data_IF_722419589169
#
_entry.id   IF_722419589169
#
_cell.length_a   1.000
_cell.length_b   1.000
_cell.length_c   1.000
_cell.angle_alpha   90.00
_cell.angle_beta   90.00
_cell.angle_gamma   90.00
#
_symmetry.space_group_name_H-M   'P 1'
#
loop_
_entity.id
_entity.type
_entity.pdbx_description
1 polymer ?
#
# COMPACT_ATOMS: atom_id res chain seq x y z
N UNK A 1 5.04 -59.28 -93.35
CA UNK A 1 3.53 -59.49 -92.33
C UNK A 1 4.41 -60.62 -91.21
N UNK A 2 4.29 -59.34 -89.93
CA UNK A 2 4.63 -59.91 -88.48
C UNK A 2 5.12 -58.51 -87.97
N UNK A 3 4.65 -57.77 -87.64
CA UNK A 3 5.23 -56.75 -86.60
C UNK A 3 5.68 -57.36 -85.08
N UNK A 4 6.88 -56.96 -84.65
CA UNK A 4 6.91 -57.18 -83.31
C UNK A 4 7.09 -56.06 -82.73
N UNK A 5 6.40 -55.37 -81.83
CA UNK A 5 6.51 -54.33 -80.76
C UNK A 5 7.41 -55.17 -79.65
N UNK A 6 8.27 -53.73 -79.63
CA UNK A 6 9.47 -53.59 -78.89
C UNK A 6 8.95 -53.19 -77.49
N UNK A 7 8.75 -53.48 -76.41
CA UNK A 7 8.22 -52.62 -75.11
C UNK A 7 9.70 -52.32 -74.48
N UNK A 8 9.64 -51.10 -74.69
CA UNK A 8 10.99 -50.19 -73.70
C UNK A 8 10.38 -50.36 -72.24
N UNK A 9 10.78 -51.09 -71.48
CA UNK A 9 10.44 -50.51 -70.04
C UNK A 9 11.55 -49.36 -69.75
N UNK A 10 10.47 -48.13 -69.47
CA UNK A 10 11.50 -46.88 -68.65
C UNK A 10 11.33 -47.19 -67.38
N UNK A 11 12.07 -47.89 -66.87
CA UNK A 11 12.66 -47.76 -65.23
C UNK A 11 12.76 -46.40 -64.93
N UNK A 12 11.65 -45.22 -64.63
CA UNK A 12 11.75 -44.42 -63.48
C UNK A 12 12.55 -44.36 -62.37
N UNK A 13 13.89 -44.22 -62.08
CA UNK A 13 14.81 -44.35 -60.92
C UNK A 13 13.71 -42.55 -60.97
N UNK A 14 12.87 -42.84 -59.68
CA UNK A 14 12.68 -41.75 -58.64
C UNK A 14 13.77 -41.55 -57.77
N UNK A 15 14.69 -40.54 -57.38
CA UNK A 15 15.46 -39.67 -57.00
C UNK A 15 14.53 -39.30 -56.06
N UNK A 16 13.82 -39.98 -55.03
CA UNK A 16 13.31 -39.41 -53.66
C UNK A 16 14.77 -38.77 -53.17
N UNK A 17 15.08 -37.68 -53.52
CA UNK A 17 15.50 -36.59 -52.65
C UNK A 17 15.36 -36.10 -52.03
N UNK A 18 16.08 -36.97 -50.37
CA UNK A 18 15.68 -36.33 -49.09
C UNK A 18 16.11 -34.93 -49.28
N UNK A 19 15.36 -33.62 -49.44
CA UNK A 19 15.74 -32.63 -49.35
C UNK A 19 16.25 -32.28 -47.93
N UNK A 20 17.55 -31.51 -47.93
CA UNK A 20 17.85 -31.27 -46.58
C UNK A 20 17.00 -29.98 -46.01
N UNK A 21 16.07 -29.25 -47.12
CA UNK A 21 15.27 -28.66 -46.69
C UNK A 21 14.54 -28.86 -45.01
N UNK A 22 14.25 -29.91 -44.24
CA UNK A 22 13.83 -30.10 -43.25
C UNK A 22 14.49 -29.71 -41.88
N UNK A 23 16.26 -29.77 -42.38
CA UNK A 23 17.05 -29.60 -41.26
C UNK A 23 17.44 -28.03 -41.33
N UNK A 24 17.42 -28.05 -40.09
CA UNK A 24 17.42 -26.74 -39.54
C UNK A 24 19.37 -25.93 -39.00
N UNK A 25 19.65 -24.85 -40.45
CA UNK A 25 21.44 -24.60 -40.54
C UNK A 25 22.08 -23.87 -39.71
N UNK A 26 20.78 -23.02 -39.58
CA UNK A 26 20.75 -21.85 -38.30
C UNK A 26 19.84 -21.28 -37.60
N UNK A 27 19.65 -20.49 -36.38
CA UNK A 27 18.66 -20.08 -35.98
C UNK A 27 19.20 -18.53 -35.38
N UNK A 28 18.79 -17.54 -36.11
CA UNK A 28 19.09 -16.59 -35.20
C UNK A 28 17.91 -15.71 -34.65
N UNK A 29 18.12 -15.14 -33.54
CA UNK A 29 16.82 -13.62 -33.20
C UNK A 29 17.10 -12.53 -33.29
N UNK A 30 16.14 -11.45 -33.82
CA UNK A 30 16.43 -10.40 -34.41
C UNK A 30 15.26 -9.80 -33.53
N UNK A 31 15.93 -8.41 -32.25
CA UNK A 31 17.49 -8.20 -32.62
C UNK A 31 17.70 -9.03 -31.85
N UNK A 32 18.78 -9.10 -31.56
CA UNK A 32 20.46 -9.71 -30.76
C UNK A 32 20.20 -9.10 -29.08
N UNK A 33 19.81 -7.63 -28.97
CA UNK A 33 19.81 -6.99 -27.91
C UNK A 33 18.81 -5.82 -27.67
N UNK A 34 17.94 -5.97 -26.57
CA UNK A 34 17.48 -5.63 -26.54
C UNK A 34 16.43 -5.07 -25.10
N UNK A 35 16.15 -3.76 -24.89
CA UNK A 35 16.06 -2.79 -23.54
C UNK A 35 14.83 -2.55 -23.78
N UNK A 36 13.85 -3.05 -22.19
CA UNK A 36 12.69 -2.64 -22.24
C UNK A 36 12.30 -2.26 -20.82
N UNK A 37 11.33 -1.47 -20.60
CA UNK A 37 11.07 -0.89 -19.56
C UNK A 37 10.14 -2.08 -18.64
N UNK A 38 10.42 -1.82 -17.60
CA UNK A 38 9.17 -2.57 -16.59
C UNK A 38 7.98 -2.62 -16.81
N UNK A 39 7.54 -3.83 -16.89
CA UNK A 39 5.49 -3.94 -17.26
C UNK A 39 6.02 -4.23 -19.18
N UNK A 40 6.91 -3.17 -19.87
CA UNK A 40 7.41 -3.84 -21.49
C UNK A 40 6.94 -4.93 -21.98
N UNK A 41 5.90 -5.13 -23.01
CA UNK A 41 5.90 -6.49 -23.54
C UNK A 41 6.59 -6.28 -25.37
N UNK A 42 7.51 -7.31 -25.57
CA UNK A 42 7.96 -6.97 -27.06
C UNK A 42 7.80 -8.29 -27.50
N UNK A 43 7.94 -8.70 -28.71
CA UNK A 43 7.67 -9.73 -30.02
C UNK A 43 9.31 -9.60 -30.24
N UNK A 44 10.18 -10.65 -30.67
CA UNK A 44 11.15 -10.96 -31.05
C UNK A 44 11.19 -11.78 -32.06
N UNK A 45 11.59 -11.42 -33.24
CA UNK A 45 11.96 -12.69 -34.25
C UNK A 45 12.97 -13.80 -34.01
N UNK A 46 12.41 -14.81 -35.06
CA UNK A 46 13.34 -15.88 -35.01
C UNK A 46 13.28 -15.89 -36.29
N UNK A 47 14.83 -15.94 -36.96
CA UNK A 47 14.69 -16.38 -37.95
C UNK A 47 15.49 -17.88 -38.36
N UNK A 48 15.02 -18.72 -39.17
CA UNK A 48 15.81 -20.09 -39.23
C UNK A 48 15.84 -20.14 -40.43
N UNK A 49 17.37 -20.74 -41.11
CA UNK A 49 17.18 -21.04 -42.40
C UNK A 49 17.64 -22.73 -42.34
N UNK A 50 16.67 -23.43 -43.96
CA UNK A 50 15.88 -22.89 -44.59
C UNK A 50 14.88 -22.39 -43.53
N UNK A 51 14.07 -21.47 -43.84
CA UNK A 51 12.34 -21.23 -43.51
C UNK A 51 11.44 -22.47 -43.24
N UNK A 52 11.25 -23.26 -44.36
CA UNK A 52 11.13 -24.17 -44.22
C UNK A 52 11.16 -25.76 -43.30
N UNK A 53 12.50 -25.32 -42.53
CA UNK A 53 12.77 -26.66 -41.32
C UNK A 53 11.92 -25.97 -40.38
N UNK A 54 10.89 -24.66 -40.03
CA UNK A 54 10.52 -24.32 -38.63
C UNK A 54 9.47 -25.64 -38.93
N UNK A 55 8.90 -25.97 -39.98
CA UNK A 55 7.47 -26.79 -40.05
C UNK A 55 7.85 -28.16 -38.84
N UNK A 56 9.02 -28.73 -39.37
CA UNK A 56 9.48 -30.02 -38.78
C UNK A 56 10.42 -29.88 -37.54
N UNK A 57 10.57 -29.21 -37.04
CA UNK A 57 11.50 -28.65 -35.67
C UNK A 57 10.71 -28.01 -34.39
N UNK A 58 10.79 -28.37 -33.30
CA UNK A 58 10.42 -27.71 -32.16
C UNK A 58 10.96 -26.57 -31.64
N UNK A 59 10.98 -25.28 -31.52
CA UNK A 59 11.35 -24.75 -31.28
C UNK A 59 10.88 -24.13 -29.86
N UNK A 60 11.90 -24.31 -28.50
CA UNK A 60 11.69 -23.67 -27.07
C UNK A 60 12.03 -22.54 -26.75
N UNK A 61 11.57 -21.75 -26.00
CA UNK A 61 11.82 -20.68 -25.86
C UNK A 61 12.32 -21.04 -23.98
N UNK A 62 13.48 -19.74 -23.67
CA UNK A 62 13.57 -19.51 -22.10
C UNK A 62 14.10 -18.62 -22.15
N UNK A 63 13.86 -18.23 -20.49
CA UNK A 63 14.64 -17.25 -20.09
C UNK A 63 15.98 -17.67 -19.06
N UNK A 64 17.24 -17.28 -19.17
CA UNK A 64 18.02 -17.12 -17.98
C UNK A 64 17.42 -16.69 -16.67
N UNK A 65 16.86 -15.63 -16.52
CA UNK A 65 16.18 -15.18 -15.29
C UNK A 65 14.49 -14.57 -15.34
N UNK A 66 14.11 -15.54 -15.34
CA UNK A 66 12.40 -14.97 -14.99
C UNK A 66 11.96 -13.99 -14.31
N UNK A 67 12.75 -13.46 -13.16
CA UNK A 67 12.46 -12.54 -12.53
C UNK A 67 12.83 -11.40 -12.83
N UNK A 68 13.84 -11.46 -14.27
CA UNK A 68 13.87 -10.19 -15.01
C UNK A 68 13.11 -9.83 -16.11
N UNK A 69 13.11 -11.11 -16.63
CA UNK A 69 12.18 -11.17 -18.28
C UNK A 69 11.24 -12.57 -18.37
N UNK A 70 10.48 -12.50 -18.54
CA UNK A 70 9.82 -13.88 -19.36
C UNK A 70 9.48 -13.99 -20.86
N UNK A 71 9.17 -14.75 -21.49
CA UNK A 71 9.10 -15.33 -22.62
C UNK A 71 8.22 -16.06 -22.92
N UNK A 72 7.47 -16.05 -23.37
CA UNK A 72 6.61 -17.12 -24.30
C UNK A 72 6.33 -17.53 -25.48
N UNK A 73 5.42 -19.11 -25.63
CA UNK A 73 6.18 -19.37 -26.89
C UNK A 73 6.16 -18.97 -28.36
N UNK A 74 5.91 -17.78 -27.91
CA UNK A 74 6.04 -16.91 -29.22
C UNK A 74 6.72 -15.86 -29.67
N UNK A 75 7.63 -16.13 -28.79
CA UNK A 75 8.68 -14.69 -28.45
C UNK A 75 8.12 -13.66 -28.08
N UNK A 76 7.02 -13.42 -27.11
CA UNK A 76 6.98 -12.43 -26.98
C UNK A 76 7.59 -12.30 -25.31
N UNK A 77 8.71 -11.22 -25.30
CA UNK A 77 9.36 -11.14 -23.81
C UNK A 77 8.55 -9.85 -23.01
N UNK A 78 7.77 -10.31 -21.75
CA UNK A 78 7.22 -9.26 -20.80
C UNK A 78 8.50 -9.26 -19.65
N UNK A 79 8.65 -8.00 -19.62
CA UNK A 79 10.02 -7.11 -18.68
C UNK A 79 9.33 -7.02 -16.91
N UNK A 80 9.64 -8.30 -16.67
CA UNK A 80 9.40 -8.42 -14.88
C UNK A 80 9.73 -7.36 -13.86
N UNK A 81 11.63 -7.08 -13.69
CA UNK A 81 12.06 -6.26 -12.90
C UNK A 81 13.11 -6.17 -13.56
N UNK A 82 13.85 -4.74 -12.97
CA UNK A 82 14.84 -4.36 -13.55
C UNK A 82 16.46 -5.04 -13.34
N UNK A 83 17.23 -5.38 -14.40
CA UNK A 83 18.54 -6.31 -14.71
C UNK A 83 18.58 -6.98 -15.79
N UNK A 84 19.49 -7.59 -16.20
CA UNK A 84 19.98 -8.32 -17.60
C UNK A 84 19.76 -9.74 -17.89
N UNK A 85 19.07 -10.45 -18.22
CA UNK A 85 18.73 -11.66 -18.74
C UNK A 85 19.28 -12.21 -19.85
N UNK A 86 19.35 -13.17 -20.55
CA UNK A 86 19.26 -13.87 -21.55
C UNK A 86 18.06 -14.39 -22.32
N UNK A 87 17.43 -14.27 -23.55
CA UNK A 87 16.35 -15.06 -23.68
C UNK A 87 17.02 -16.15 -25.18
N UNK A 88 16.51 -17.41 -25.14
CA UNK A 88 16.96 -18.08 -25.69
C UNK A 88 16.25 -19.26 -26.69
N UNK A 89 16.09 -19.08 -27.59
CA UNK A 89 15.54 -19.99 -28.54
C UNK A 89 16.25 -21.21 -29.00
N UNK A 90 15.90 -22.13 -28.78
CA UNK A 90 16.41 -23.64 -28.57
C UNK A 90 15.09 -24.26 -29.49
N UNK A 91 16.44 -25.08 -30.76
CA UNK A 91 16.11 -26.35 -31.61
C UNK A 91 16.79 -27.38 -31.23
N UNK A 92 16.16 -28.61 -31.88
CA UNK A 92 17.69 -29.60 -31.64
C UNK A 92 18.68 -29.55 -31.26
N UNK A 93 19.40 -28.81 -32.28
CA UNK A 93 20.44 -28.40 -32.85
C UNK A 93 21.71 -27.17 -32.25
N UNK A 94 20.53 -26.12 -32.72
CA UNK A 94 21.17 -24.97 -32.34
C UNK A 94 19.98 -24.55 -31.21
N UNK A 95 21.39 -23.35 -30.93
CA UNK A 95 20.85 -21.98 -30.13
C UNK A 95 20.79 -20.91 -30.15
N UNK A 96 19.78 -19.74 -30.19
CA UNK A 96 20.37 -18.51 -30.66
C UNK A 96 19.79 -17.62 -29.05
N UNK A 97 20.49 -16.05 -29.04
CA UNK A 97 20.06 -15.64 -28.26
C UNK A 97 19.98 -14.01 -27.96
N UNK A 98 19.08 -13.47 -27.25
CA UNK A 98 18.96 -12.19 -26.73
C UNK A 98 19.39 -11.70 -25.86
N UNK A 99 19.94 -10.95 -26.01
CA UNK A 99 20.03 -9.99 -24.72
C UNK A 99 19.48 -9.00 -24.24
N UNK A 100 18.64 -9.06 -23.00
CA UNK A 100 17.44 -8.23 -23.05
C UNK A 100 17.92 -7.53 -21.23
N UNK A 101 17.95 -5.87 -21.53
CA UNK A 101 18.04 -4.92 -20.16
C UNK A 101 16.59 -5.02 -19.89
N UNK A 102 16.25 -4.87 -18.71
CA UNK A 102 15.26 -4.41 -18.59
C UNK A 102 15.57 -3.10 -17.50
N UNK A 103 15.02 -1.86 -17.53
CA UNK A 103 15.17 -0.64 -17.02
C UNK A 103 14.04 -0.12 -16.22
N UNK A 104 14.57 0.30 -14.86
CA UNK A 104 13.35 0.93 -13.88
C UNK A 104 13.22 2.10 -14.73
N UNK A 105 12.08 2.63 -14.51
CA UNK A 105 11.61 4.03 -14.50
C UNK A 105 12.36 5.10 -14.16
N UNK A 106 12.92 6.42 -14.76
CA UNK A 106 13.73 7.06 -13.80
C UNK A 106 12.92 8.62 -13.81
N UNK A 107 12.00 9.07 -12.41
CA UNK A 107 11.39 10.48 -12.62
C UNK A 107 12.62 11.59 -12.13
N UNK A 108 12.30 12.55 -12.80
CA UNK A 108 13.02 13.87 -12.33
C UNK A 108 12.16 14.58 -12.16
N UNK A 109 11.61 15.08 -11.21
CA UNK A 109 10.58 16.15 -10.42
C UNK A 109 10.88 17.68 -10.02
N UNK A 110 9.96 18.43 -10.61
CA UNK A 110 10.30 19.98 -9.84
C UNK A 110 9.41 20.17 -9.15
N UNK A 111 9.07 20.30 -8.00
CA UNK A 111 7.66 20.57 -7.20
C UNK A 111 7.81 22.23 -7.05
N UNK A 112 6.87 22.97 -6.82
CA UNK A 112 6.20 24.17 -6.65
C UNK A 112 5.80 24.30 -5.11
N UNK A 113 5.07 23.32 -4.54
CA UNK A 113 4.29 23.74 -3.32
C UNK A 113 5.16 22.75 -2.19
N UNK A 114 5.21 22.83 -0.82
CA UNK A 114 5.95 22.56 -0.19
C UNK A 114 5.21 22.54 1.33
N UNK A 115 4.95 21.61 2.05
CA UNK A 115 3.69 21.58 3.47
C UNK A 115 4.61 20.77 4.05
N UNK A 116 4.79 21.10 5.64
CA UNK A 116 4.97 20.09 6.50
C UNK A 116 3.93 19.50 7.84
N UNK A 117 4.19 18.71 7.80
CA UNK A 117 2.75 17.96 9.13
C UNK A 117 3.79 17.99 10.53
N UNK A 118 3.84 18.79 11.68
CA UNK A 118 4.58 18.35 12.29
C UNK A 118 3.69 17.05 13.65
N UNK A 119 4.31 16.18 13.54
CA UNK A 119 3.59 14.37 14.35
C UNK A 119 3.85 14.63 15.70
N UNK A 120 4.38 15.28 16.44
CA UNK A 120 5.09 15.78 17.63
C UNK A 120 6.05 14.34 17.79
N UNK A 121 6.12 14.45 19.16
CA UNK A 121 7.67 13.00 19.89
C UNK A 121 6.19 12.13 20.31
N UNK A 122 6.60 10.97 19.22
CA UNK A 122 5.76 9.64 19.96
C UNK A 122 6.48 9.44 21.13
N UNK A 123 5.34 8.71 22.42
CA UNK A 123 5.99 7.99 23.74
C UNK A 123 7.67 7.25 23.26
N UNK A 124 7.26 6.25 22.74
CA UNK A 124 8.88 5.29 22.63
C UNK A 124 9.14 5.89 21.72
N UNK A 125 9.68 6.95 21.45
CA UNK A 125 10.81 7.41 20.11
C UNK A 125 10.94 8.41 20.48
N UNK A 126 12.85 9.09 20.71
CA UNK A 126 12.86 10.34 21.63
C UNK A 126 12.97 11.00 20.25
N UNK A 127 12.95 11.23 19.15
CA UNK A 127 13.04 11.92 18.14
C UNK A 127 11.48 12.58 18.00
N UNK A 128 11.50 13.52 17.15
CA UNK A 128 10.25 14.36 16.53
C UNK A 128 10.12 13.59 15.00
N UNK A 129 8.62 13.78 15.01
CA UNK A 129 8.56 13.01 13.68
C UNK A 129 7.70 14.19 12.77
N UNK A 130 8.42 14.26 11.92
CA UNK A 130 7.60 15.14 10.85
C UNK A 130 7.72 14.73 9.29
N UNK A 131 6.12 15.40 8.61
CA UNK A 131 6.01 14.36 7.54
C UNK A 131 6.08 15.59 6.14
N UNK A 132 7.08 15.74 5.64
CA UNK A 132 7.18 16.52 5.01
C UNK A 132 6.34 15.92 3.22
N UNK A 133 5.83 17.08 2.26
CA UNK A 133 5.21 16.89 1.64
C UNK A 133 5.41 17.95 0.25
N UNK A 134 6.05 17.47 -0.53
CA UNK A 134 6.57 18.65 -1.66
C UNK A 134 5.19 17.53 -2.88
N UNK A 135 4.63 18.91 -3.72
CA UNK A 135 3.85 18.63 -4.45
C UNK A 135 3.56 19.71 -5.45
N UNK A 136 2.90 19.07 -6.90
CA UNK A 136 2.51 19.85 -7.81
C UNK A 136 1.09 21.01 -7.81
N UNK A 137 1.24 21.97 -8.67
CA UNK A 137 0.46 23.40 -8.93
C UNK A 137 -1.37 22.25 -8.99
N UNK A 138 -0.93 21.22 -9.90
CA UNK A 138 -2.70 20.40 -9.72
C UNK A 138 -2.70 19.67 -8.77
N UNK A 139 -2.23 19.50 -7.34
CA UNK A 139 -2.94 19.68 -6.49
C UNK A 139 -2.86 20.47 -5.08
N UNK A 140 -4.09 20.36 -4.06
CA UNK A 140 -4.51 21.21 -3.18
C UNK A 140 -4.34 20.46 -1.73
N UNK A 141 -3.40 20.61 -0.76
CA UNK A 141 -3.23 20.11 0.28
C UNK A 141 -3.47 20.79 1.78
N UNK A 142 -4.66 20.41 2.15
CA UNK A 142 -4.82 21.68 3.66
C UNK A 142 -4.21 21.29 4.51
N UNK A 143 -4.32 21.98 5.73
CA UNK A 143 -3.70 21.85 6.85
C UNK A 143 -3.96 21.08 7.88
N UNK A 144 -5.37 19.96 7.56
CA UNK A 144 -5.09 18.48 8.03
C UNK A 144 -4.41 17.75 7.27
N UNK A 145 -3.91 17.58 6.11
CA UNK A 145 -3.28 17.07 4.66
C UNK A 145 -4.71 16.34 4.05
N UNK A 146 -5.16 16.93 3.63
CA UNK A 146 -6.47 16.68 2.89
C UNK A 146 -6.12 16.77 1.60
N UNK A 147 -6.58 15.72 0.78
CA UNK A 147 -6.15 16.51 -1.22
C UNK A 147 -7.03 16.25 -1.79
N UNK A 148 -6.97 17.15 -2.51
CA UNK A 148 -7.78 17.22 -3.74
C UNK A 148 -7.34 17.95 -5.30
N UNK A 149 -7.80 17.70 -6.24
CA UNK A 149 -7.03 17.63 -6.96
C UNK A 149 -6.73 16.38 -8.23
N UNK A 150 -5.58 16.65 -9.26
CA UNK A 150 -5.14 15.50 -10.09
C UNK A 150 -3.56 15.86 -9.70
N UNK A 151 -2.68 15.17 -9.27
CA UNK A 151 -1.59 15.64 -9.25
C UNK A 151 -0.35 14.76 -8.53
N UNK A 152 0.87 15.02 -8.56
CA UNK A 152 2.02 14.09 -7.85
C UNK A 152 2.42 14.64 -7.17
N UNK A 153 2.57 14.47 -5.65
CA UNK A 153 3.56 14.53 -4.48
C UNK A 153 4.30 13.57 -4.14
N UNK A 154 5.35 14.26 -3.69
CA UNK A 154 6.46 13.21 -2.61
C UNK A 154 6.22 13.48 -0.84
N UNK A 155 6.16 12.49 -0.28
CA UNK A 155 5.54 12.32 0.93
C UNK A 155 6.64 11.72 1.48
N UNK A 156 7.30 12.56 2.67
CA UNK A 156 8.64 11.96 3.25
C UNK A 156 8.19 12.12 4.52
N UNK A 157 8.65 11.15 4.86
CA UNK A 157 8.29 10.79 6.81
C UNK A 157 10.04 11.16 6.92
N UNK A 158 10.11 11.97 8.12
CA UNK A 158 11.10 12.68 8.59
C UNK A 158 11.59 12.08 10.33
N UNK A 159 12.39 11.95 10.67
CA UNK A 159 12.73 12.35 12.50
C UNK A 159 13.81 12.97 12.07
N UNK A 160 13.81 13.81 12.86
CA UNK A 160 14.63 15.09 13.91
C UNK A 160 14.61 15.25 15.41
N UNK A 161 15.66 15.71 15.71
CA UNK A 161 16.24 16.21 16.94
C UNK A 161 14.84 16.71 17.85
N UNK A 162 14.50 16.24 19.21
CA UNK A 162 13.24 16.68 19.52
C UNK A 162 12.72 17.59 19.97
N UNK A 163 13.88 18.65 19.99
CA UNK A 163 13.64 20.13 20.50
C UNK A 163 13.44 20.79 19.44
N UNK A 164 13.04 20.58 17.62
CA UNK A 164 13.26 21.03 16.27
C UNK A 164 11.86 21.74 16.48
N UNK A 165 12.00 23.20 15.87
CA UNK A 165 11.02 24.25 16.20
C UNK A 165 10.13 24.05 14.86
N UNK A 166 11.71 24.01 13.80
CA UNK A 166 11.14 23.73 12.57
C UNK A 166 11.53 22.81 11.49
N UNK A 167 11.20 22.76 10.39
CA UNK A 167 11.70 21.68 9.55
C UNK A 167 13.42 21.87 9.39
N UNK A 168 14.56 21.06 10.51
CA UNK A 168 15.89 21.34 10.37
C UNK A 168 16.68 21.37 9.05
N UNK A 169 17.76 21.79 8.77
CA UNK A 169 18.07 22.02 7.43
C UNK A 169 19.64 20.94 7.79
N UNK A 170 19.75 20.11 6.43
CA UNK A 170 20.71 19.14 6.97
C UNK A 170 20.64 17.90 5.86
N UNK A 171 21.29 16.80 6.28
CA UNK A 171 21.44 15.61 5.03
C UNK A 171 20.76 14.96 6.04
N UNK A 172 19.76 14.11 5.34
CA UNK A 172 19.10 13.27 6.01
C UNK A 172 18.79 11.86 5.02
N UNK A 173 19.16 10.68 5.71
CA UNK A 173 18.86 9.36 4.98
C UNK A 173 18.53 8.42 5.55
N UNK A 174 17.75 7.24 4.72
CA UNK A 174 16.90 6.68 4.84
C UNK A 174 17.48 5.99 6.42
N UNK A 175 16.77 4.43 6.52
CA UNK A 175 17.16 4.10 7.91
C UNK A 175 15.79 3.55 8.50
N UNK A 176 15.83 1.96 8.84
CA UNK A 176 15.14 1.45 9.36
C UNK A 176 15.23 1.27 11.20
N UNK A 177 16.34 1.95 11.47
CA UNK A 177 16.59 2.67 12.90
C UNK A 177 16.22 4.19 12.99
N UNK A 178 15.22 4.31 13.90
CA UNK A 178 14.96 5.96 13.84
C UNK A 178 15.54 6.84 15.01
N UNK A 179 16.48 7.61 14.25
CA UNK A 179 17.45 8.42 14.56
C UNK A 179 17.08 9.81 14.43
N UNK A 180 18.07 10.85 15.20
CA UNK A 180 17.75 12.35 13.81
C UNK A 180 18.12 12.27 12.78
N UNK A 181 17.93 13.00 11.81
CA UNK A 181 17.83 13.39 10.46
C UNK A 181 17.92 11.86 9.71
N UNK A 182 16.66 11.14 9.90
CA UNK A 182 16.76 9.33 9.36
C UNK A 182 15.14 10.22 8.73
N UNK A 183 15.21 8.95 7.55
CA UNK A 183 13.44 9.12 6.68
C UNK A 183 13.30 7.57 6.75
N UNK A 184 12.06 7.61 6.97
CA UNK A 184 11.33 6.22 7.69
C UNK A 184 11.04 5.68 5.72
N UNK A 185 11.93 4.55 5.72
CA UNK A 185 11.49 4.14 4.17
C UNK A 185 9.57 3.58 3.97
N UNK A 186 9.09 4.16 2.30
CA UNK A 186 8.08 3.56 2.04
C UNK A 186 7.79 2.09 2.27
N UNK A 187 5.92 1.88 2.47
CA UNK A 187 5.88 0.64 2.95
C UNK A 187 4.48 0.64 2.93
N UNK A 188 3.54 -0.53 2.44
CA UNK A 188 2.39 -0.52 2.56
C UNK A 188 1.95 -1.16 3.74
N UNK A 189 0.84 -1.15 4.58
CA UNK A 189 0.49 -1.85 6.10
C UNK A 189 -0.83 -1.62 5.84
N UNK A 190 -1.60 -2.72 6.28
CA UNK A 190 -2.59 -3.63 6.07
C UNK A 190 -3.36 -3.50 7.44
N UNK A 191 -4.51 -2.57 7.67
CA UNK A 191 -4.75 -2.99 9.34
C UNK A 191 -6.57 -3.34 8.75
N UNK A 192 -7.06 -4.61 9.12
CA UNK A 192 -8.15 -5.04 9.03
C UNK A 192 -8.09 -5.64 7.66
N UNK A 193 -9.05 -5.25 6.54
CA UNK A 193 -9.64 -4.80 5.22
C UNK A 193 -8.57 -3.63 4.26
N UNK A 194 -8.14 -2.56 5.38
CA UNK A 194 -7.59 -1.52 4.76
C UNK A 194 -6.18 -1.24 4.52
N UNK A 195 -5.81 -1.15 3.45
CA UNK A 195 -4.67 -0.95 3.01
C UNK A 195 -4.05 0.92 3.07
N UNK A 196 -2.76 0.60 3.93
CA UNK A 196 -2.26 2.57 4.02
C UNK A 196 -0.67 2.38 3.79
N UNK A 197 -0.56 3.53 2.70
CA UNK A 197 0.70 3.64 2.40
C UNK A 197 1.55 4.44 3.43
N UNK A 198 2.95 4.50 4.00
CA UNK A 198 3.25 4.63 4.91
C UNK A 198 4.85 4.92 4.68
N UNK A 199 5.52 5.49 5.50
CA UNK A 199 6.54 5.87 5.21
C UNK A 199 6.79 7.16 4.25
N UNK A 200 8.08 6.48 3.39
CA UNK A 200 8.33 7.87 2.24
C UNK A 200 8.06 7.56 0.88
N UNK A 201 7.15 8.01 0.27
CA UNK A 201 6.75 7.44 -1.13
C UNK A 201 6.39 8.52 -1.86
N UNK A 202 6.12 8.26 -3.26
CA UNK A 202 6.25 9.41 -4.26
C UNK A 202 4.68 8.77 -4.86
N UNK A 203 3.75 9.97 -4.52
CA UNK A 203 2.36 9.30 -4.58
C UNK A 203 1.50 10.27 -6.23
N UNK A 204 0.72 9.29 -6.84
CA UNK A 204 -0.63 9.99 -7.27
C UNK A 204 -1.63 10.19 -6.82
N UNK A 205 -2.47 11.18 -6.77
CA UNK A 205 -3.11 11.17 -6.26
C UNK A 205 -4.19 11.77 -7.45
N UNK A 206 -5.45 11.05 -8.03
CA UNK A 206 -6.47 11.46 -9.10
C UNK A 206 -7.57 11.38 -8.17
N UNK A 207 -8.88 11.58 -8.93
CA UNK A 207 -10.07 11.21 -8.92
C UNK A 207 -10.35 9.61 -8.54
N UNK A 208 -9.93 9.10 -9.14
CA UNK A 208 -9.91 7.34 -8.72
C UNK A 208 -9.44 6.94 -7.61
N UNK A 209 -8.66 7.59 -6.62
CA UNK A 209 -7.94 7.11 -5.71
C UNK A 209 -6.56 7.48 -6.21
N UNK A 210 -4.84 6.85 -4.59
CA UNK A 210 -4.09 7.35 -4.65
C UNK A 210 -3.31 6.11 -5.14
N UNK A 211 -2.29 5.98 -6.06
CA UNK A 211 -1.42 5.03 -6.61
C UNK A 211 0.08 5.80 -6.12
N UNK A 212 0.84 4.86 -5.30
CA UNK A 212 2.19 4.94 -4.41
C UNK A 212 3.00 4.19 -4.81
N UNK A 213 4.69 4.99 -5.24
CA UNK A 213 5.57 3.98 -5.48
C UNK A 213 6.65 3.93 -4.18
N UNK A 214 6.62 2.96 -3.26
CA UNK A 214 7.63 3.45 -2.04
C UNK A 214 8.88 3.21 -1.93
N UNK A 215 9.55 4.26 -1.24
CA UNK A 215 10.92 4.54 -1.42
C UNK A 215 11.41 3.52 -0.51
N UNK A 216 12.46 2.91 -0.59
CA UNK A 216 13.19 2.35 0.26
C UNK A 216 14.98 2.75 0.38
N UNK A 217 15.36 3.66 -0.47
CA UNK A 217 16.54 3.64 0.12
C UNK A 217 16.67 5.26 -0.66
N UNK A 218 17.50 6.47 0.07
CA UNK A 218 17.97 7.47 -0.76
C UNK A 218 17.84 8.67 0.63
N UNK A 219 18.14 9.85 0.24
CA UNK A 219 18.55 10.84 0.83
C UNK A 219 17.75 12.03 0.76
N UNK A 220 17.73 13.26 1.21
CA UNK A 220 17.05 14.31 1.14
C UNK A 220 18.27 15.19 1.72
N UNK A 221 18.93 16.86 1.24
CA UNK A 221 19.45 17.88 1.28
C UNK A 221 18.90 18.88 1.47
N UNK A 222 18.76 19.64 2.81
CA UNK A 222 17.73 20.35 2.96
C UNK A 222 18.39 21.78 3.54
N UNK A 223 18.31 23.40 2.97
CA UNK A 223 19.22 24.04 3.20
C UNK A 223 17.86 25.54 2.95
N UNK A 224 18.32 26.37 3.85
CA UNK A 224 17.20 27.23 3.99
C UNK A 224 17.71 28.79 4.45
N UNK A 225 18.05 29.55 3.30
CA UNK A 225 18.46 31.08 2.88
C UNK A 225 17.42 31.94 3.46
N UNK A 226 16.46 31.67 3.90
CA UNK A 226 15.29 32.77 3.27
C UNK A 226 13.98 31.88 2.55
N UNK A 227 14.26 31.15 2.17
CA UNK A 227 13.47 29.99 1.56
C UNK A 227 14.10 28.53 1.41
N UNK A 228 13.19 27.72 1.89
CA UNK A 228 14.00 26.14 1.66
C UNK A 228 14.42 25.73 0.10
N UNK A 229 15.48 25.38 -0.01
CA UNK A 229 16.00 24.45 -1.33
C UNK A 229 16.13 23.20 -0.18
N UNK A 230 15.25 21.89 -1.59
CA UNK A 230 15.47 20.84 -1.19
C UNK A 230 15.58 20.20 -2.25
N UNK A 231 16.75 19.16 -2.07
CA UNK A 231 17.38 17.81 -2.99
C UNK A 231 16.63 16.88 -2.53
N UNK A 232 16.33 15.55 -3.44
CA UNK A 232 15.86 14.53 -3.24
C UNK A 232 16.40 13.54 -3.80
N UNK A 233 17.03 12.15 -3.75
CA UNK A 233 17.86 11.34 -4.53
C UNK A 233 17.12 9.60 -3.88
N UNK A 234 15.91 9.03 -4.54
CA UNK A 234 15.58 8.21 -3.89
C UNK A 234 15.48 6.84 -4.81
N UNK A 235 15.76 5.71 -4.24
CA UNK A 235 15.22 4.47 -5.08
C UNK A 235 14.10 3.67 -4.55
N UNK A 236 12.70 3.27 -5.56
CA UNK A 236 11.77 2.52 -5.66
C UNK A 236 11.94 1.36 -5.15
N UNK A 237 10.90 0.51 -5.00
CA UNK A 237 11.16 -0.92 -4.37
C UNK A 237 11.09 -2.15 -5.79
N UNK A 238 11.37 -1.36 -7.07
CA UNK A 238 11.65 -1.90 -8.03
C UNK A 238 12.76 -1.06 -8.47
N UNK A 239 13.92 -0.18 -8.18
CA UNK A 239 15.05 0.25 -8.59
C UNK A 239 14.75 1.32 -9.30
N UNK A 240 13.52 1.91 -9.82
CA UNK A 240 12.72 3.00 -9.61
C UNK A 240 14.15 4.32 -8.98
N UNK A 241 14.36 4.98 -10.10
CA UNK A 241 15.06 6.33 -9.59
C UNK A 241 14.10 7.71 -9.24
N UNK A 242 14.01 8.44 -8.05
CA UNK A 242 13.24 9.71 -8.13
C UNK A 242 14.21 10.52 -7.71
N UNK A 243 14.60 11.40 -8.28
CA UNK A 243 15.31 12.76 -8.38
C UNK A 243 14.06 13.60 -8.06
N UNK A 244 14.04 14.93 -6.88
CA UNK A 244 13.12 15.81 -6.65
C UNK A 244 14.03 16.65 -6.30
N UNK A 245 13.58 17.94 -6.84
CA UNK A 245 13.96 19.42 -6.14
C UNK A 245 12.72 20.16 -5.84
N UNK A 246 12.79 21.30 -5.12
CA UNK A 246 12.08 22.32 -4.72
C UNK A 246 12.71 23.43 -4.11
N UNK A 247 12.09 24.62 -4.52
CA UNK A 247 12.60 25.65 -3.80
C UNK A 247 10.91 27.11 -3.57
N UNK A 248 11.07 26.75 -1.98
CA UNK A 248 10.03 27.82 -1.52
C UNK A 248 9.88 28.03 -0.65
N UNK A 249 9.03 28.59 -0.17
CA UNK A 249 8.53 28.72 1.46
C UNK A 249 7.58 27.62 2.22
N UNK A 250 7.55 26.97 2.99
CA UNK A 250 6.67 25.77 3.56
C UNK A 250 5.90 26.09 4.88
N UNK A 251 5.03 25.97 4.42
CA UNK A 251 3.66 26.00 5.91
C UNK A 251 4.22 24.68 7.07
N UNK A 252 4.24 24.82 8.06
CA UNK A 252 4.21 23.82 9.34
C UNK A 252 3.00 23.65 9.89
N UNK A 253 2.43 22.69 10.00
CA UNK A 253 1.05 22.33 10.66
C UNK A 253 1.48 21.43 11.85
N UNK A 254 1.29 22.22 13.02
CA UNK A 254 1.52 21.04 13.98
C UNK A 254 -0.05 20.06 14.24
N UNK A 255 0.48 19.15 14.03
CA UNK A 255 -0.75 17.77 14.10
C UNK A 255 -0.48 17.20 15.21
N UNK A 256 0.65 17.67 16.08
CA UNK A 256 0.90 16.38 17.59
C UNK A 256 -0.09 16.03 18.21
N UNK A 257 -1.35 17.03 18.19
CA UNK A 257 -2.32 16.26 19.45
C UNK A 257 -3.42 15.36 18.41
N UNK A 258 -3.63 15.22 17.04
CA UNK A 258 -4.16 14.20 16.09
C UNK A 258 -3.47 12.96 16.39
N UNK A 259 -2.48 12.93 16.92
CA UNK A 259 -1.65 11.36 17.08
C UNK A 259 -1.71 11.42 18.76
N UNK A 260 -2.37 12.26 19.16
CA UNK A 260 -1.98 11.43 20.84
C UNK A 260 -3.66 10.84 20.96
N UNK A 261 -3.32 9.36 21.63
CA UNK A 261 -4.39 8.80 22.20
C UNK A 261 -4.52 8.43 23.71
N UNK A 262 -5.55 9.03 24.00
CA UNK A 262 -5.55 9.23 25.58
C UNK A 262 -6.29 8.43 25.86
N UNK A 263 -5.77 7.71 26.85
CA UNK A 263 -6.33 6.50 27.42
C UNK A 263 -7.21 6.87 28.53
N UNK A 264 -8.08 6.21 28.67
CA UNK A 264 -9.50 6.49 29.72
C UNK A 264 -8.99 4.93 30.38
N UNK A 265 -9.13 5.17 31.71
CA UNK A 265 -9.41 3.88 32.71
C UNK A 265 -10.89 4.39 33.39
N UNK A 266 -11.52 3.15 33.57
CA UNK A 266 -13.08 3.34 33.73
C UNK A 266 -12.46 2.06 34.95
N UNK A 267 -13.53 2.80 35.77
CA UNK A 267 -13.65 1.91 37.64
C UNK A 267 -14.96 1.15 37.47
N UNK A 268 -15.79 1.35 36.69
CA UNK A 268 -17.04 0.83 36.96
C UNK A 268 -17.99 0.67 35.63
N UNK A 269 -18.58 0.15 35.63
CA UNK A 269 -19.60 -0.20 34.00
C UNK A 269 -20.58 -0.07 34.50
N UNK A 270 -21.86 0.52 33.99
CA UNK A 270 -23.45 0.64 33.94
C UNK A 270 -24.24 0.11 32.44
N UNK A 271 -24.74 -0.70 32.71
CA UNK A 271 -25.39 -1.24 31.47
C UNK A 271 -27.12 -1.14 31.95
N UNK A 272 -27.75 -0.56 30.58
CA UNK A 272 -29.50 -0.39 31.32
C UNK A 272 -29.96 -0.51 29.53
N UNK A 273 -30.90 -1.41 29.52
CA UNK A 273 -31.79 -1.56 28.87
C UNK A 273 -32.62 0.22 28.19
N UNK A 274 -32.65 0.60 26.82
CA UNK A 274 -33.41 1.94 26.68
C UNK A 274 -34.36 1.21 25.45
N UNK A 275 -35.15 2.34 25.08
CA UNK A 275 -36.31 2.49 23.86
C UNK A 275 -35.92 3.43 23.17
N UNK A 276 -35.39 2.79 21.66
CA UNK A 276 -35.54 4.18 21.18
C UNK A 276 -36.83 3.84 19.79
N UNK A 277 -37.52 4.74 20.01
CA UNK A 277 -39.01 4.77 19.18
C UNK A 277 -38.74 4.46 17.75
N UNK A 278 -37.36 5.17 17.09
CA UNK A 278 -36.94 5.37 15.90
C UNK A 278 -36.63 3.88 15.62
N UNK A 279 -36.11 2.74 16.13
CA UNK A 279 -35.98 1.38 16.09
C UNK A 279 -36.66 0.51 16.97
N UNK A 280 -37.62 -0.27 16.42
CA UNK A 280 -38.58 -0.54 17.25
C UNK A 280 -37.81 -2.39 17.09
N UNK A 281 -37.62 -2.81 15.90
CA UNK A 281 -37.30 -4.30 15.90
C UNK A 281 -35.92 -4.52 16.67
N UNK A 282 -34.92 -3.66 16.82
CA UNK A 282 -33.67 -3.82 17.89
C UNK A 282 -33.72 -3.65 19.40
N UNK A 283 -33.58 -4.31 20.61
CA UNK A 283 -33.30 -4.07 21.81
C UNK A 283 -31.72 -3.16 21.64
N UNK A 284 -31.49 -1.73 22.49
CA UNK A 284 -31.35 -0.95 22.45
C UNK A 284 -30.66 -0.64 24.12
N UNK A 285 -29.03 -1.13 24.07
CA UNK A 285 -28.74 -1.35 25.75
C UNK A 285 -27.44 0.35 25.79
N UNK A 286 -28.06 0.58 26.69
CA UNK A 286 -26.84 1.83 27.11
C UNK A 286 -25.49 1.36 27.91
N UNK A 287 -24.62 1.75 27.46
CA UNK A 287 -23.47 1.40 28.54
C UNK A 287 -22.56 2.37 28.67
N UNK A 288 -22.40 2.82 30.07
CA UNK A 288 -21.63 3.46 30.48
C UNK A 288 -20.27 3.00 31.30
N UNK A 289 -19.39 3.44 31.03
CA UNK A 289 -17.79 3.44 31.49
C UNK A 289 -17.56 4.25 32.03
N UNK A 290 -17.30 4.68 33.23
CA UNK A 290 -16.70 5.63 34.46
C UNK A 290 -15.67 5.32 34.65
N UNK A 291 -15.38 6.28 34.64
CA UNK A 291 -13.77 6.75 34.52
C UNK A 291 -13.51 7.79 36.42
N UNK A 292 -12.44 8.51 36.23
CA UNK A 292 -12.18 9.30 37.65
C UNK A 292 -13.30 10.99 37.13
N UNK A 293 -13.16 11.28 35.95
CA UNK A 293 -13.42 12.37 35.53
C UNK A 293 -14.35 12.45 34.29
N UNK A 294 -14.16 10.94 33.66
CA UNK A 294 -14.48 10.96 32.18
C UNK A 294 -15.96 9.81 32.27
N UNK A 295 -17.34 10.15 31.62
CA UNK A 295 -17.78 8.83 31.43
C UNK A 295 -17.69 8.48 29.94
N UNK A 296 -17.93 7.36 29.44
CA UNK A 296 -18.02 7.02 27.87
C UNK A 296 -19.34 6.23 28.26
N UNK A 297 -19.92 7.06 26.61
CA UNK A 297 -21.53 6.10 26.98
C UNK A 297 -21.84 5.53 25.45
N UNK A 298 -21.35 4.48 25.77
CA UNK A 298 -22.66 3.87 24.06
C UNK A 298 -23.40 3.53 23.68
N UNK A 299 -24.61 3.35 22.80
CA UNK A 299 -25.61 2.89 22.79
C UNK A 299 -25.12 1.24 21.66
N UNK A 300 -25.41 0.15 22.12
CA UNK A 300 -25.72 -0.88 21.61
C UNK A 300 -26.76 -1.64 21.11
N UNK A 301 -26.74 -1.58 19.76
CA UNK A 301 -28.43 -2.41 19.34
C UNK A 301 -27.98 -3.75 19.58
N UNK A 302 -29.04 -4.75 19.86
CA UNK A 302 -29.14 -5.94 19.61
C UNK A 302 -30.55 -6.91 19.24
N UNK A 303 -30.29 -7.92 19.27
CA UNK A 303 -31.45 -8.82 18.65
C UNK A 303 -32.81 -8.36 19.84
N UNK A 304 -33.92 -8.58 19.29
CA UNK A 304 -34.71 -8.28 19.96
C UNK A 304 -34.98 -9.13 21.08
N UNK A 305 -34.48 -10.64 21.06
CA UNK A 305 -34.65 -11.18 21.60
C UNK A 305 -33.91 -11.45 22.95
N UNK A 306 -33.04 -10.66 23.16
CA UNK A 306 -31.45 -10.33 23.88
C UNK A 306 -31.56 -9.15 24.51
N UNK A 307 -31.59 -9.68 25.83
CA UNK A 307 -32.15 -7.97 26.67
C UNK A 307 -30.72 -8.03 27.65
N UNK A 308 -29.84 -8.25 27.15
CA UNK A 308 -28.48 -8.43 28.20
C UNK A 308 -27.68 -7.59 26.90
N UNK A 309 -26.15 -7.41 27.15
CA UNK A 309 -25.15 -7.03 26.33
C UNK A 309 -24.29 -8.59 25.47
N UNK A 310 -24.05 -8.66 24.18
CA UNK A 310 -23.71 -10.23 23.96
C UNK A 310 -22.36 -9.79 23.68
N UNK A 311 -21.28 -10.83 23.96
CA UNK A 311 -20.03 -10.82 23.49
C UNK A 311 -19.81 -10.38 22.15
N UNK A 312 -18.86 -9.48 21.57
CA UNK A 312 -18.70 -9.33 20.41
C UNK A 312 -17.99 -7.69 20.49
N UNK A 313 -17.57 -7.56 18.87
CA UNK A 313 -17.31 -6.57 18.61
C UNK A 313 -18.15 -5.75 17.98
N UNK A 314 -18.88 -4.29 18.27
CA UNK A 314 -19.98 -3.58 18.00
C UNK A 314 -19.23 -2.06 17.41
N UNK A 315 -19.25 -1.62 16.26
CA UNK A 315 -18.83 -0.76 15.29
C UNK A 315 -20.12 0.19 15.25
N UNK A 316 -19.57 1.98 15.08
CA UNK A 316 -20.81 2.68 14.95
C UNK A 316 -21.34 2.44 13.19
N UNK A 317 -22.62 2.53 13.43
CA UNK A 317 -23.42 2.26 11.67
C UNK A 317 -24.15 3.16 11.94
N UNK A 318 -24.59 3.38 10.68
CA UNK A 318 -26.08 4.69 10.59
C UNK A 318 -26.71 3.68 9.97
N UNK A 319 -26.44 2.01 9.74
CA UNK A 319 -27.71 1.47 9.32
C UNK A 319 -28.43 0.50 10.47
N UNK A 320 -29.52 0.21 10.96
CA UNK A 320 -30.25 -0.30 11.58
C UNK A 320 -29.82 -1.83 12.34
N UNK A 321 -28.76 -1.98 12.50
CA UNK A 321 -28.53 -3.24 11.90
C UNK A 321 -27.95 -4.20 13.78
N UNK A 322 -28.16 -5.14 13.96
CA UNK A 322 -27.66 -5.52 15.28
C UNK A 322 -26.52 -5.96 15.32
N UNK A 323 -25.76 -5.90 16.51
CA UNK A 323 -24.05 -5.97 16.85
C UNK A 323 -23.52 -4.43 16.09
N UNK A 324 -24.19 -3.11 16.59
CA UNK A 324 -23.61 -2.05 16.15
C UNK A 324 -23.90 -0.77 17.24
N UNK A 325 -23.23 -0.05 17.25
CA UNK A 325 -22.91 1.19 18.22
C UNK A 325 -24.36 2.37 17.04
N UNK A 326 -25.12 2.95 17.94
CA UNK A 326 -26.25 3.69 17.31
C UNK A 326 -25.36 5.17 17.54
N UNK A 327 -25.06 5.47 15.75
CA UNK A 327 -24.38 6.81 15.30
C UNK A 327 -25.63 8.18 15.95
N UNK A 328 -24.41 9.36 16.54
CA UNK A 328 -25.13 10.17 16.96
C UNK A 328 -25.49 10.18 18.35
N UNK A 329 -25.50 8.79 19.03
CA UNK A 329 -26.05 8.77 20.95
C UNK A 329 -24.79 8.05 21.53
N UNK A 330 -23.37 7.57 20.50
CA UNK A 330 -22.74 7.81 21.53
C UNK A 330 -21.67 8.97 22.02
N UNK A 331 -21.26 8.96 23.19
CA UNK A 331 -20.61 10.40 23.56
C UNK A 331 -19.63 9.99 24.50
N UNK A 332 -18.53 11.00 24.79
CA UNK A 332 -17.92 11.31 25.72
C UNK A 332 -17.97 12.48 26.70
N UNK A 333 -17.95 12.59 28.13
CA UNK A 333 -18.52 13.46 28.51
C UNK A 333 -17.96 13.61 29.97
N UNK A 334 -17.41 14.83 30.22
CA UNK A 334 -16.65 15.25 31.14
C UNK A 334 -17.41 16.18 32.27
N UNK A 335 -17.29 16.58 33.45
CA UNK A 335 -17.79 17.48 34.18
C UNK A 335 -18.49 18.96 33.64
N UNK A 336 -17.62 19.41 32.70
CA UNK A 336 -17.89 20.40 32.09
C UNK A 336 -18.40 20.65 30.44
N UNK A 337 -18.13 19.54 29.29
CA UNK A 337 -18.04 19.30 28.40
C UNK A 337 -18.91 17.70 28.01
N UNK A 338 -19.62 17.61 26.76
CA UNK A 338 -19.93 16.38 26.01
C UNK A 338 -19.60 16.68 24.80
N UNK A 339 -19.18 15.46 24.38
CA UNK A 339 -18.31 15.57 23.04
C UNK A 339 -19.11 14.10 22.36
N UNK A 340 -19.38 14.59 21.03
CA UNK A 340 -19.86 13.20 19.91
C UNK A 340 -19.11 12.07 20.36
N UNK A 341 -19.26 10.43 19.64
CA UNK A 341 -18.32 9.87 19.53
C UNK A 341 -18.44 9.25 18.25
N UNK A 342 -17.74 9.81 16.85
CA UNK A 342 -18.12 9.93 15.33
C UNK A 342 -18.29 8.66 14.83
N UNK A 343 -16.68 7.50 15.40
CA UNK A 343 -16.13 6.45 15.25
C UNK A 343 -15.46 6.19 16.45
N UNK A 344 -15.99 4.29 16.94
CA UNK A 344 -16.25 3.64 17.68
C UNK A 344 -15.87 2.60 17.37
N UNK A 345 -14.97 1.68 18.07
CA UNK A 345 -14.91 0.11 18.10
C UNK A 345 -14.86 -1.11 19.45
N UNK A 346 -16.41 -0.76 19.71
CA UNK A 346 -16.59 -1.36 21.23
C UNK A 346 -16.18 -3.14 21.51
N UNK A 347 -15.07 -3.38 21.99
CA UNK A 347 -14.96 -5.34 21.98
C UNK A 347 -15.58 -5.67 23.27
N UNK A 348 -16.92 -6.62 23.73
CA UNK A 348 -17.00 -6.63 24.64
C UNK A 348 -16.50 -8.65 24.96
N UNK A 349 -15.88 -8.43 25.69
CA UNK A 349 -15.10 -10.04 25.98
C UNK A 349 -15.10 -9.99 27.83
N UNK A 350 -15.53 -11.72 28.28
CA UNK A 350 -15.71 -11.83 29.44
C UNK A 350 -14.31 -12.19 30.22
N UNK A 351 -13.89 -11.28 30.79
CA UNK A 351 -14.67 -10.19 32.19
C UNK A 351 -14.33 -8.69 31.55
N UNK A 352 -14.03 -8.66 30.63
CA UNK A 352 -13.40 -6.99 29.66
C UNK A 352 -14.11 -6.11 28.91
N UNK A 353 -14.27 -4.95 28.82
CA UNK A 353 -14.63 -4.49 27.81
C UNK A 353 -13.64 -3.26 27.13
N UNK A 354 -13.31 -3.00 25.57
CA UNK A 354 -12.46 -2.12 25.64
C UNK A 354 -13.25 -1.35 24.63
N UNK A 355 -12.48 -0.35 24.21
CA UNK A 355 -13.41 0.79 23.52
C UNK A 355 -11.60 1.14 22.88
N UNK A 356 -12.05 1.30 21.21
CA UNK A 356 -11.23 2.84 21.01
C UNK A 356 -12.48 3.57 20.46
N UNK A 357 -11.85 5.00 19.84
CA UNK A 357 -13.19 5.59 19.30
C UNK A 357 -12.03 7.03 18.99
N UNK A 358 -12.51 7.54 18.62
CA UNK A 358 -12.85 9.10 17.73
C UNK A 358 -14.09 10.10 18.07
N UNK A 359 -13.63 11.54 18.63
CA UNK A 359 -14.39 11.99 18.55
C UNK A 359 -14.97 12.75 17.66
N UNK A 360 -15.87 14.01 18.05
CA UNK A 360 -16.33 14.93 16.99
C UNK A 360 -15.18 16.41 16.46
N UNK A 361 -14.38 16.02 17.77
CA UNK A 361 -12.85 17.20 17.88
C UNK A 361 -11.79 16.26 17.14
N UNK A 362 -11.65 15.40 16.94
CA UNK A 362 -10.60 14.53 15.77
C UNK A 362 -9.89 13.83 17.53
N UNK A 363 -9.88 13.81 18.40
CA UNK A 363 -9.64 13.29 19.62
C UNK A 363 -9.80 11.82 19.37
N UNK A 364 -8.43 11.05 19.93
CA UNK A 364 -8.80 9.36 19.61
C UNK A 364 -8.52 8.74 21.32
N UNK A 365 -9.03 8.14 21.84
CA UNK A 365 -9.00 7.91 22.86
C UNK A 365 -8.76 6.08 22.93
N UNK A 366 -8.52 5.61 23.76
CA UNK A 366 -8.55 4.00 24.56
C UNK A 366 -8.85 3.82 25.57
N UNK A 367 -10.57 2.88 25.93
CA UNK A 367 -10.71 3.25 26.98
C UNK A 367 -10.59 1.51 27.74
N UNK A 368 -9.97 1.39 28.79
CA UNK A 368 -9.66 0.32 29.16
C UNK A 368 -10.32 0.01 30.79
N UNK A 369 -9.90 -1.26 31.20
CA UNK A 369 -10.50 -1.39 33.09
C UNK A 369 -9.13 -1.20 33.73
N UNK A 370 -9.23 -0.59 34.73
CA UNK A 370 -8.33 -0.65 35.34
C UNK A 370 -7.84 -1.59 36.15
N UNK A 371 -6.42 -1.92 35.97
CA UNK A 371 -6.13 -3.49 36.83
C UNK A 371 -6.21 -3.79 38.29
N UNK A 372 -7.03 -2.68 39.00
CA UNK A 372 -7.19 -2.62 40.36
C UNK A 372 -8.25 -3.09 41.11
N UNK A 373 -9.28 -3.52 40.86
CA UNK A 373 -10.51 -3.64 41.23
C UNK A 373 -11.32 -4.91 40.93
N UNK A 374 -10.94 -5.83 41.94
CA UNK A 374 -11.63 -7.22 41.53
C UNK A 374 -13.82 -6.81 42.33
N UNK A 375 -13.95 -5.95 42.97
CA UNK A 375 -15.44 -5.17 42.39
C UNK A 375 -15.77 -5.05 41.03
N UNK A 376 -15.38 -4.36 40.17
CA UNK A 376 -15.83 -4.21 38.88
C UNK A 376 -15.74 -5.83 38.60
N UNK A 377 -15.10 -6.52 38.36
CA UNK A 377 -14.92 -7.92 37.97
C UNK A 377 -16.07 -8.46 38.17
N UNK A 378 -16.91 -8.22 39.19
CA UNK A 378 -18.09 -8.77 40.11
C UNK A 378 -19.56 -8.56 39.46
N UNK A 379 -19.18 -7.23 38.90
CA UNK A 379 -20.39 -6.17 38.49
C UNK A 379 -20.43 -6.59 36.89
N UNK A 380 -19.57 -6.64 36.11
CA UNK A 380 -19.63 -6.98 34.96
C UNK A 380 -20.10 -8.43 34.72
N UNK A 381 -19.15 -9.24 35.81
CA UNK A 381 -20.41 -10.82 35.90
C UNK A 381 -21.81 -10.83 35.77
N UNK A 382 -22.23 -10.25 36.74
CA UNK A 382 -23.57 -10.02 36.76
C UNK A 382 -24.21 -9.09 35.51
N UNK A 383 -23.62 -8.49 34.56
CA UNK A 383 -24.18 -7.79 33.30
C UNK A 383 -24.17 -8.64 32.54
N UNK A 384 -23.60 -10.21 32.29
CA UNK A 384 -23.45 -11.08 31.42
C UNK A 384 -24.02 -11.99 31.61
N UNK A 385 -24.88 -12.48 33.23
CA UNK A 385 -24.90 -13.82 33.83
C UNK A 385 -26.93 -13.61 33.56
N UNK A 386 -27.91 -12.86 32.38
CA UNK A 386 -28.71 -12.68 32.17
C UNK A 386 -29.19 -12.77 30.79
#
# INVERSE_FOLDING_TARGET
>A
MKNKLLYIAILGLCFVGCSDETKVQSVRLEPTELTLNIGETRQIEMLIEPISAIIYNPVAWKTSNPNVAQVDNKGNITAVYAGECLIICKTKHHEAYCQVTVVAPKYNITFTNGIVFDKGIKPDIAQRNLILRLYDDNLTIDSTGAMSGNGLFLNINLYVPSNSEQLPIGEYHTSDTINDYTIMPGALRQEGNAYYATGSYLGQYTDSGLSALFLTEGEITIENNGNYSISCSFTGTQTEKVDATFDGSIDIYDTSQENQVTTIEYVDVITEPIELTEEPTLNHIKISLIGNDTIVTFIARTPKSISSLPIGNYYINDDIIAYTLVAGQCKISTKENSTEIVSATLQVSEPNLQATFTDSNGGKYIVQQTQKNENIRKQLLKSFEY
#
